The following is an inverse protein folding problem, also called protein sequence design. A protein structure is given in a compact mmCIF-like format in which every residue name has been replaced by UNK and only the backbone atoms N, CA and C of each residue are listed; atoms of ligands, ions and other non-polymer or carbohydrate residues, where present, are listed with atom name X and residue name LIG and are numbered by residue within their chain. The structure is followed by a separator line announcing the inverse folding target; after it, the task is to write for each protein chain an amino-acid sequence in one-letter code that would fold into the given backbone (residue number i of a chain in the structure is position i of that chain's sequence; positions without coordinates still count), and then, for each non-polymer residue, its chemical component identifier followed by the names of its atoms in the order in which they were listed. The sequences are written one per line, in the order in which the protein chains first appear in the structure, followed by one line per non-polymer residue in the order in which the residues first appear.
data_IF_481105986713
#
_entry.id   IF_481105986713
#
_cell.length_a   1.000
_cell.length_b   1.000
_cell.length_c   1.000
_cell.angle_alpha   90.00
_cell.angle_beta   90.00
_cell.angle_gamma   90.00
#
_symmetry.space_group_name_H-M   'P 1'
#
loop_
_entity.id
_entity.type
_entity.pdbx_description
1 polymer ?
#
# COMPACT_ATOMS: atom_id res chain seq x y z
N UNK A 1 -6.32 -26.89 12.12
CA UNK A 1 -7.22 -26.31 10.89
C UNK A 1 -7.94 -27.37 10.34
N UNK A 2 -9.24 -26.76 10.27
CA UNK A 2 -10.25 -27.54 10.04
C UNK A 2 -10.72 -27.66 8.25
N UNK A 3 -11.42 -28.32 7.95
CA UNK A 3 -12.03 -28.65 6.55
C UNK A 3 -12.71 -26.79 5.87
N UNK A 4 -13.59 -26.54 7.23
CA UNK A 4 -14.33 -25.42 6.61
C UNK A 4 -13.43 -24.37 6.91
N UNK A 5 -12.76 -23.99 7.82
CA UNK A 5 -11.36 -22.72 7.62
C UNK A 5 -10.57 -22.92 5.98
N UNK A 6 -10.31 -23.64 5.91
CA UNK A 6 -9.55 -24.34 4.53
C UNK A 6 -10.63 -23.73 3.79
N UNK A 7 -11.53 -24.30 3.72
CA UNK A 7 -12.52 -23.95 2.40
C UNK A 7 -13.05 -22.04 2.18
N UNK A 8 -13.26 -22.12 3.32
CA UNK A 8 -13.39 -20.62 3.44
C UNK A 8 -11.77 -19.69 2.73
N UNK A 9 -11.27 -20.08 3.65
CA UNK A 9 -9.48 -19.62 2.96
C UNK A 9 -9.40 -19.79 1.75
N UNK A 10 -10.08 -21.11 0.85
CA UNK A 10 -9.81 -21.14 -0.68
C UNK A 10 -10.70 -19.86 -1.30
N UNK A 11 -12.20 -19.88 -0.67
CA UNK A 11 -13.21 -18.61 -1.49
C UNK A 11 -12.83 -17.27 -0.98
N UNK A 12 -12.27 -16.94 -0.01
CA UNK A 12 -11.32 -15.38 0.66
C UNK A 12 -9.99 -15.32 -0.67
N UNK A 13 -9.40 -16.64 -0.98
CA UNK A 13 -8.02 -15.73 -2.22
C UNK A 13 -8.05 -15.83 -3.29
N UNK A 14 -9.67 -17.00 -3.69
CA UNK A 14 -10.57 -16.83 -5.12
C UNK A 14 -11.03 -15.68 -5.21
N UNK A 15 -11.50 -14.54 -4.23
CA UNK A 15 -12.41 -13.58 -4.47
C UNK A 15 -10.85 -12.57 -4.57
N UNK A 16 -10.27 -12.80 -3.53
CA UNK A 16 -8.85 -12.01 -3.95
C UNK A 16 -8.32 -11.91 -5.22
N UNK A 17 -8.10 -12.85 -5.89
CA UNK A 17 -7.48 -12.81 -7.06
C UNK A 17 -8.63 -12.43 -8.35
N UNK A 18 -9.49 -12.89 -8.27
CA UNK A 18 -10.85 -11.71 -9.20
C UNK A 18 -10.86 -10.71 -8.97
N UNK A 19 -11.45 -10.00 -7.79
CA UNK A 19 -10.94 -8.32 -7.58
C UNK A 19 -10.00 -7.86 -7.78
N UNK A 20 -8.42 -8.55 -7.54
CA UNK A 20 -7.00 -7.61 -7.86
C UNK A 20 -6.98 -7.81 -9.82
N UNK A 21 -7.63 -8.70 -10.55
CA UNK A 21 -7.66 -8.58 -11.55
C UNK A 21 -8.11 -7.27 -11.86
N UNK A 22 -9.47 -7.32 -11.40
CA UNK A 22 -10.43 -6.13 -11.97
C UNK A 22 -9.82 -4.86 -11.87
N UNK A 23 -9.56 -4.66 -10.79
CA UNK A 23 -8.69 -3.45 -10.14
C UNK A 23 -7.68 -2.76 -10.96
N UNK A 24 -6.58 -3.95 -11.30
CA UNK A 24 -5.44 -3.32 -12.38
C UNK A 24 -6.54 -2.88 -13.82
N UNK A 25 -7.15 -3.77 -14.69
CA UNK A 25 -7.48 -3.27 -15.55
C UNK A 25 -8.39 -2.37 -15.23
N UNK A 26 -9.02 -1.97 -14.32
CA UNK A 26 -9.95 -0.61 -14.23
C UNK A 26 -8.70 0.54 -14.59
N UNK A 27 -7.84 0.53 -13.90
CA UNK A 27 -6.57 1.55 -13.62
C UNK A 27 -6.14 1.50 -15.35
N UNK A 28 -5.63 0.94 -16.22
CA UNK A 28 -5.09 0.63 -17.35
C UNK A 28 -6.30 1.39 -18.00
N UNK A 29 -7.45 0.75 -18.17
CA UNK A 29 -8.70 1.02 -18.64
C UNK A 29 -8.25 2.85 -18.43
N UNK A 30 -8.51 3.63 -17.48
CA UNK A 30 -8.64 4.60 -16.88
C UNK A 30 -7.53 5.51 -17.30
N UNK A 31 -6.06 4.87 -17.72
CA UNK A 31 -4.92 5.22 -18.03
C UNK A 31 -4.25 6.05 -16.85
N UNK A 32 -4.36 5.13 -15.72
CA UNK A 32 -3.40 5.83 -14.29
C UNK A 32 -2.44 4.94 -14.40
N UNK A 33 -1.94 5.77 -13.10
CA UNK A 33 -0.31 5.21 -12.83
C UNK A 33 -1.17 3.76 -11.54
N UNK A 34 -0.44 2.39 -12.08
CA UNK A 34 -1.21 1.01 -11.47
C UNK A 34 -1.17 1.51 -9.98
N UNK A 35 0.29 1.74 -9.19
CA UNK A 35 0.86 1.58 -7.80
C UNK A 35 -0.39 2.99 -6.95
N UNK A 36 -0.14 3.97 -7.60
CA UNK A 36 -1.00 5.08 -7.00
C UNK A 36 -2.74 4.45 -7.23
N UNK A 37 -2.68 3.96 -7.97
CA UNK A 37 -4.40 3.30 -8.15
C UNK A 37 -4.27 2.64 -6.94
N UNK A 38 -3.49 0.98 -6.94
CA UNK A 38 -4.24 0.37 -6.01
C UNK A 38 -3.92 1.13 -4.15
N UNK A 39 -3.03 1.82 -4.24
CA UNK A 39 -3.07 2.31 -3.00
C UNK A 39 -4.64 3.38 -2.78
N UNK A 40 -4.51 3.49 -3.45
CA UNK A 40 -6.22 4.31 -3.13
C UNK A 40 -7.36 3.36 -3.20
N UNK A 41 -7.53 2.04 -4.10
CA UNK A 41 -8.19 1.34 -3.94
C UNK A 41 -7.89 0.87 -2.28
N UNK A 42 -6.94 0.53 -1.59
CA UNK A 42 -6.49 -0.03 -0.47
C UNK A 42 -6.99 0.76 0.38
N UNK A 43 -6.83 1.96 0.45
CA UNK A 43 -7.34 3.05 1.60
C UNK A 43 -8.77 3.53 1.48
N UNK A 44 -9.48 3.05 0.20
CA UNK A 44 -11.55 2.80 0.34
C UNK A 44 -11.47 1.65 1.07
N UNK A 45 -11.13 0.51 0.33
CA UNK A 45 -11.29 -0.80 1.42
C UNK A 45 -11.02 -0.68 2.71
N UNK A 46 -9.74 -0.49 3.07
CA UNK A 46 -9.75 -0.44 4.70
C UNK A 46 -11.13 0.62 5.23
N UNK A 47 -11.26 2.01 4.70
CA UNK A 47 -12.14 2.28 5.21
C UNK A 47 -13.32 1.95 5.35
N UNK A 48 -13.63 1.31 4.55
CA UNK A 48 -15.24 0.31 4.40
C UNK A 48 -15.21 -0.44 5.66
N UNK A 49 -14.00 -1.31 5.22
CA UNK A 49 -13.90 -1.79 6.59
C UNK A 49 -13.70 -1.81 7.76
N UNK A 50 -13.58 -0.99 8.31
CA UNK A 50 -13.52 0.16 9.41
C UNK A 50 -14.86 0.89 9.67
N UNK A 51 -16.05 1.09 8.98
CA UNK A 51 -17.00 0.90 8.69
C UNK A 51 -17.94 -0.02 9.40
N UNK A 52 -17.92 -1.05 8.75
CA UNK A 52 -18.12 -2.42 9.01
C UNK A 52 -17.86 -3.28 10.37
N UNK A 53 -17.02 -2.14 11.30
CA UNK A 53 -16.40 -2.59 12.51
C UNK A 53 -17.79 -2.45 13.31
N UNK A 54 -17.92 -3.30 14.62
CA UNK A 54 -18.78 -2.54 15.70
C UNK A 54 -18.13 -1.49 16.65
N UNK A 55 -18.94 -0.71 17.43
CA UNK A 55 -18.16 0.53 18.37
C UNK A 55 -16.96 0.47 18.97
N UNK A 56 -16.96 -1.10 19.95
CA UNK A 56 -16.13 -1.23 20.58
C UNK A 56 -15.02 -1.50 20.32
N UNK A 57 -14.91 -1.71 18.81
CA UNK A 57 -13.57 -2.11 18.03
C UNK A 57 -13.40 -0.98 17.07
N UNK A 58 -13.88 -0.44 16.46
CA UNK A 58 -13.80 1.05 15.78
C UNK A 58 -12.50 2.02 16.10
N UNK A 59 -12.70 2.24 17.48
CA UNK A 59 -11.31 3.00 17.79
C UNK A 59 -9.76 2.46 17.60
N UNK A 60 -9.27 0.93 17.92
CA UNK A 60 -8.43 0.71 17.30
C UNK A 60 -8.35 0.18 16.19
N UNK A 61 -9.17 -0.38 15.75
CA UNK A 61 -9.57 -0.42 13.61
C UNK A 61 -9.14 1.12 13.11
N UNK A 62 -9.88 2.31 13.36
CA UNK A 62 -9.24 3.52 13.03
C UNK A 62 -7.79 3.78 13.51
N UNK A 63 -7.23 3.46 14.40
CA UNK A 63 -5.72 3.95 14.51
C UNK A 63 -4.96 3.20 13.62
N UNK A 64 -5.36 1.84 13.36
CA UNK A 64 -4.90 0.95 12.50
C UNK A 64 -4.51 1.64 11.16
N UNK A 65 -5.51 1.76 10.59
CA UNK A 65 -5.97 2.50 9.35
C UNK A 65 -5.07 4.05 9.01
N UNK A 66 -5.36 4.76 10.13
CA UNK A 66 -4.16 6.10 9.91
C UNK A 66 -2.96 5.68 10.30
N UNK A 67 -2.09 4.99 10.92
CA UNK A 67 -1.24 4.09 10.67
C UNK A 67 -0.81 4.40 9.39
N UNK A 68 -1.71 2.97 8.51
CA UNK A 68 -1.39 2.46 7.45
C UNK A 68 -1.08 3.52 6.15
N UNK A 69 -2.29 4.31 6.11
CA UNK A 69 -2.19 5.42 5.39
C UNK A 69 -1.57 6.70 6.01
N UNK A 70 -0.91 6.98 6.84
CA UNK A 70 0.88 7.79 7.32
C UNK A 70 2.01 7.27 6.60
N UNK A 71 2.16 5.55 6.42
CA UNK A 71 3.51 5.48 5.78
C UNK A 71 3.14 4.95 4.34
N UNK A 72 1.78 5.03 4.24
CA UNK A 72 1.58 4.93 2.28
C UNK A 72 2.48 6.69 2.00
N UNK A 73 1.66 7.88 3.03
CA UNK A 73 1.70 8.91 2.39
C UNK A 73 3.23 9.49 2.53
N UNK A 74 4.02 8.64 3.37
CA UNK A 74 5.67 9.02 3.69
C UNK A 74 6.55 8.04 2.39
N UNK A 75 5.67 7.36 1.93
CA UNK A 75 6.44 7.01 0.56
C UNK A 75 6.22 7.91 -0.91
N UNK A 76 5.13 8.50 -0.94
CA UNK A 76 4.73 9.37 -1.74
C UNK A 76 5.56 10.77 -1.81
N UNK A 77 5.54 11.04 -0.34
CA UNK A 77 6.53 12.05 -0.09
C UNK A 77 8.24 11.81 0.05
N UNK A 78 8.37 11.08 -0.66
CA UNK A 78 9.85 10.34 -0.76
C UNK A 78 10.36 10.74 -2.30
N UNK A 79 9.69 11.52 -3.79
CA UNK A 79 10.50 11.78 -4.31
C UNK A 79 12.09 12.83 -4.46
N UNK A 80 12.89 11.82 -4.98
CA UNK A 80 14.11 11.86 -5.73
C UNK A 80 14.95 12.47 -4.24
N UNK A 81 15.42 11.69 -2.96
CA UNK A 81 16.86 11.91 -2.27
C UNK A 81 17.65 10.79 -2.60
N UNK A 82 17.92 10.08 -3.56
CA UNK A 82 18.99 9.45 -4.04
C UNK A 82 19.10 10.15 -5.32
N UNK A 83 19.97 11.14 -5.67
CA UNK A 83 20.76 12.13 -7.06
C UNK A 83 22.09 12.41 -6.13
N UNK A 84 22.16 12.94 -5.19
CA UNK A 84 23.65 13.52 -4.34
C UNK A 84 24.19 13.19 -3.51
N UNK A 85 24.45 11.71 -3.52
CA UNK A 85 25.72 11.45 -2.67
C UNK A 85 26.98 11.08 -3.51
N UNK A 86 27.00 11.06 -4.79
CA UNK A 86 28.30 10.99 -5.95
C UNK A 86 28.90 12.33 -6.62
N UNK A 87 28.76 13.69 -5.46
CA UNK A 87 29.65 14.90 -5.75
C UNK A 87 30.40 15.48 -4.81
N UNK A 88 31.33 14.35 -4.16
CA UNK A 88 32.21 15.22 -2.58
C UNK A 88 33.32 13.98 -2.45
N UNK A 89 34.03 13.39 -3.10
CA UNK A 89 35.75 12.72 -3.09
C UNK A 89 36.11 13.90 -3.66
N UNK A 90 36.38 14.85 -3.85
CA UNK A 90 37.80 15.61 -4.39
C UNK A 90 39.02 14.82 -3.93
N UNK A 91 39.79 13.99 -4.12
CA UNK A 91 40.40 13.50 -4.50
C UNK A 91 41.74 14.57 -3.24
N UNK A 92 42.39 14.64 -2.07
CA UNK A 92 43.62 15.49 -2.10
C UNK A 92 44.54 15.42 -2.89
N UNK A 93 44.94 16.53 -3.22
CA UNK A 93 46.10 16.95 -3.74
C UNK A 93 47.52 16.65 -3.25
N UNK A 94 48.24 16.00 -3.41
CA UNK A 94 49.79 15.71 -2.68
C UNK A 94 50.67 16.73 -2.90
N UNK A 95 50.90 17.71 -2.52
CA UNK A 95 51.98 19.02 -2.71
C UNK A 95 53.23 18.56 -2.48
N UNK A 96 54.04 18.31 -3.47
CA UNK A 96 55.81 17.96 -3.24
C UNK A 96 56.38 19.24 -2.59
#
# INVERSE_FOLDING_TARGET
MTEAEQHANERIANCAKAVSARILNDADEAGLDRLSFLVNVAAVLASSALAAQPEDQLQGASRHLQNALRLVHCLQDAPDSIDTLNSGFTTPETLQ
#
